data_IF_640159748225
#
_entry.id   IF_640159748225
#
_cell.length_a   1.000
_cell.length_b   1.000
_cell.length_c   1.000
_cell.angle_alpha   90.00
_cell.angle_beta   90.00
_cell.angle_gamma   90.00
#
_symmetry.space_group_name_H-M   'P 1'
#
loop_
_entity.id
_entity.type
_entity.pdbx_description
1 polymer ?
#
# COMPACT_ATOMS: atom_id res chain seq x y z
N UNK A 1 8.60 3.17 15.87
CA UNK A 1 8.86 3.43 14.18
C UNK A 1 8.20 4.60 13.67
N UNK A 2 8.39 4.90 12.48
CA UNK A 2 7.76 6.18 11.94
C UNK A 2 6.32 5.74 11.79
N UNK A 3 5.94 6.96 12.29
CA UNK A 3 3.77 7.02 12.02
C UNK A 3 4.08 6.90 10.50
N UNK A 4 3.00 5.63 10.19
CA UNK A 4 2.82 5.73 8.71
C UNK A 4 1.72 6.97 8.34
N UNK A 5 2.41 7.59 7.04
CA UNK A 5 1.64 8.68 6.58
C UNK A 5 0.72 7.89 5.25
N UNK A 6 -0.22 8.72 5.60
CA UNK A 6 -1.47 8.59 4.47
C UNK A 6 -1.61 9.97 3.39
N UNK A 7 -1.95 9.43 2.06
CA UNK A 7 -2.61 10.62 1.31
C UNK A 7 -3.61 10.11 0.62
N UNK A 8 -4.93 11.00 0.41
CA UNK A 8 -5.84 10.51 -0.22
C UNK A 8 -5.83 11.50 -1.77
N UNK A 9 -5.99 10.49 -2.68
CA UNK A 9 -6.45 11.08 -4.15
C UNK A 9 -7.97 11.17 -4.19
N UNK A 10 -8.52 12.09 -4.63
CA UNK A 10 -9.78 12.40 -5.14
C UNK A 10 -9.92 12.75 -6.32
N UNK A 11 -11.10 12.25 -7.40
CA UNK A 11 -11.59 12.62 -8.42
C UNK A 11 -12.75 12.73 -8.71
N UNK A 12 -13.25 12.89 -10.06
CA UNK A 12 -14.61 12.90 -10.06
C UNK A 12 -15.34 11.24 -10.03
N UNK A 13 -14.89 10.56 -10.15
CA UNK A 13 -15.87 8.86 -9.95
C UNK A 13 -15.05 8.61 -9.19
N UNK A 14 -14.37 8.84 -7.76
CA UNK A 14 -13.79 8.14 -6.37
C UNK A 14 -12.78 9.04 -5.49
N UNK A 15 -12.64 7.80 -4.73
CA UNK A 15 -11.37 8.34 -4.18
C UNK A 15 -10.15 7.23 -3.67
N UNK A 16 -9.09 7.06 -3.22
CA UNK A 16 -8.20 5.94 -3.10
C UNK A 16 -6.73 6.87 -1.59
N UNK A 17 -6.81 5.76 -1.13
CA UNK A 17 -5.99 6.18 -0.22
C UNK A 17 -4.53 5.27 -0.55
N UNK A 18 -3.42 6.01 -0.50
CA UNK A 18 -1.68 5.55 -0.83
C UNK A 18 -1.08 5.92 0.78
N UNK A 19 -0.38 4.53 1.25
CA UNK A 19 0.42 4.85 2.62
C UNK A 19 1.62 4.31 2.23
N UNK A 20 2.66 5.38 3.09
CA UNK A 20 4.00 5.02 3.14
C UNK A 20 4.64 3.20 3.54
N UNK A 21 3.69 2.89 4.08
CA UNK A 21 3.83 1.43 4.22
C UNK A 21 3.57 0.49 3.14
N UNK A 22 4.70 0.07 2.29
CA UNK A 22 4.77 -1.05 1.06
C UNK A 22 3.76 -0.50 -0.57
N UNK A 23 3.73 1.39 0.55
CA UNK A 23 3.34 1.57 -1.09
C UNK A 23 1.64 1.43 -1.01
N UNK A 24 1.37 1.00 -0.06
CA UNK A 24 -0.15 -0.08 -0.05
C UNK A 24 -1.40 1.33 -0.63
N UNK A 25 -2.20 0.83 -1.86
CA UNK A 25 -3.01 1.53 -2.07
C UNK A 25 -4.45 0.67 -1.58
N UNK A 26 -4.93 1.29 -1.09
CA UNK A 26 -6.66 0.80 0.03
C UNK A 26 -7.05 2.18 0.99
N UNK A 27 -8.29 2.00 1.05
CA UNK A 27 -9.44 1.66 -0.24
C UNK A 27 -9.18 2.23 -1.53
N UNK A 28 -9.71 1.79 -2.17
CA UNK A 28 -9.99 2.57 -3.50
C UNK A 28 -11.70 2.43 -3.52
N UNK A 29 -12.39 3.69 -3.70
CA UNK A 29 -13.46 3.90 -3.79
C UNK A 29 -14.05 4.43 -5.08
N UNK A 30 -14.92 3.44 -6.02
CA UNK A 30 -15.69 4.31 -6.84
C UNK A 30 -17.27 4.55 -7.06
N UNK A 31 -17.46 5.79 -7.02
CA UNK A 31 -19.01 6.28 -6.83
C UNK A 31 -19.39 6.03 -8.23
N UNK A 32 -20.73 4.98 -8.25
CA UNK A 32 -21.85 4.47 -9.29
C UNK A 32 -22.69 4.75 -9.67
N UNK A 33 -23.13 6.10 -8.86
CA UNK A 33 -23.54 6.86 -8.74
C UNK A 33 -25.00 6.86 -8.23
N UNK A 34 -26.08 7.83 -7.98
CA UNK A 34 -27.31 7.45 -7.28
C UNK A 34 -27.19 7.28 -5.49
N UNK A 35 -26.15 7.85 -5.02
CA UNK A 35 -25.61 7.34 -3.74
C UNK A 35 -24.88 5.99 -3.50
N UNK A 36 -24.58 5.54 -4.74
CA UNK A 36 -23.67 3.91 -4.56
C UNK A 36 -22.25 3.74 -5.01
N UNK A 37 -21.75 3.31 -4.12
CA UNK A 37 -20.29 3.15 -4.27
C UNK A 37 -20.13 1.97 -3.90
N UNK A 38 -18.55 1.24 -4.57
CA UNK A 38 -18.31 0.37 -4.44
C UNK A 38 -16.51 0.31 -3.80
N UNK A 39 -16.06 -0.60 -3.13
CA UNK A 39 -14.21 -0.57 -2.29
C UNK A 39 -14.23 -2.14 -3.15
N UNK A 40 -13.65 -2.32 -4.40
CA UNK A 40 -12.87 -3.86 -4.43
C UNK A 40 -11.99 -4.23 -3.87
N UNK A 41 -10.87 -3.45 -3.74
CA UNK A 41 -9.74 -3.61 -2.71
C UNK A 41 -10.31 -3.39 -1.33
N UNK A 42 -9.88 -5.43 0.03
CA UNK A 42 -9.77 -5.13 0.60
C UNK A 42 -9.34 -5.00 1.69
N UNK A 43 -9.99 -4.15 2.60
CA UNK A 43 -9.01 -3.35 3.55
C UNK A 43 -8.66 -4.18 5.08
N UNK A 44 -8.11 -4.93 5.73
CA UNK A 44 -7.53 -5.35 6.85
C UNK A 44 -8.70 -4.61 7.92
N UNK A 45 -9.35 -5.65 9.09
CA UNK A 45 -9.84 -5.60 9.92
C UNK A 45 -9.46 -4.68 11.40
N UNK A 46 -8.02 -4.80 11.17
CA UNK A 46 -7.63 -4.00 12.80
C UNK A 46 -6.56 -2.97 11.96
N UNK A 47 -6.68 -1.98 12.83
CA UNK A 47 -5.76 -0.82 12.84
C UNK A 47 -4.39 -0.92 12.57
N UNK A 48 -3.77 -0.11 12.97
CA UNK A 48 -2.37 0.32 12.51
C UNK A 48 -1.38 -0.60 13.90
N UNK A 49 -1.97 -1.86 13.56
CA UNK A 49 -1.42 -2.93 14.61
C UNK A 49 0.24 -3.12 14.56
N UNK A 50 1.10 -2.69 15.36
CA UNK A 50 2.52 -3.22 15.51
C UNK A 50 2.60 -4.55 16.35
N UNK A 51 1.60 -5.53 16.64
CA UNK A 51 1.94 -7.37 16.91
C UNK A 51 1.82 -7.84 15.72
N UNK A 52 1.59 -7.31 14.47
CA UNK A 52 1.67 -8.17 13.58
C UNK A 52 2.62 -7.38 12.39
N UNK A 53 3.49 -8.68 11.70
CA UNK A 53 4.77 -8.23 11.24
C UNK A 53 4.97 -7.38 9.50
N UNK A 54 5.52 -6.70 9.16
CA UNK A 54 5.74 -6.50 8.08
C UNK A 54 4.46 -5.51 7.57
N UNK A 55 4.30 -6.02 6.18
CA UNK A 55 3.44 -5.66 5.47
C UNK A 55 1.72 -5.76 6.40
N UNK A 56 1.60 -6.66 7.12
CA UNK A 56 0.83 -7.32 8.10
C UNK A 56 -0.01 -5.93 9.14
N UNK A 57 1.08 -5.28 9.24
CA UNK A 57 0.87 -4.07 10.33
C UNK A 57 -0.08 -3.02 9.75
N UNK A 58 -0.70 -2.90 8.64
CA UNK A 58 -1.42 -1.55 7.99
C UNK A 58 -2.02 -2.77 6.93
N UNK A 59 -1.95 -3.74 6.56
CA UNK A 59 -2.45 -4.44 5.27
C UNK A 59 -3.67 -4.19 4.67
N UNK A 60 -3.42 -3.48 3.79
CA UNK A 60 -4.48 -3.13 2.39
C UNK A 60 -4.58 -2.93 1.03
N UNK A 61 -5.68 -3.07 0.27
CA UNK A 61 -5.62 -3.06 -0.85
C UNK A 61 -4.47 -3.99 -1.44
N UNK A 62 -4.07 -3.09 -2.65
CA UNK A 62 -2.90 -3.49 -3.47
C UNK A 62 -1.42 -2.96 -3.28
N UNK A 63 -0.87 -4.10 -3.26
CA UNK A 63 1.20 -2.82 -3.20
C UNK A 63 1.86 -3.43 -4.15
N UNK A 64 2.71 -2.49 -4.91
CA UNK A 64 3.78 -3.11 -5.90
C UNK A 64 4.43 -4.57 -5.58
N UNK A 65 4.60 -5.19 -6.69
CA UNK A 65 5.44 -6.04 -6.67
C UNK A 65 6.83 -5.86 -6.67
N UNK A 66 7.70 -5.03 -5.94
CA UNK A 66 8.68 -4.39 -5.74
C UNK A 66 9.94 -5.78 -5.55
N UNK A 67 10.78 -5.87 -6.43
CA UNK A 67 11.31 -6.95 -6.84
C UNK A 67 11.36 -8.59 -5.56
N UNK A 68 10.26 -9.19 -5.84
CA UNK A 68 10.81 -10.92 -5.41
C UNK A 68 11.84 -11.02 -6.44
N UNK A 69 12.60 -10.60 -7.20
CA UNK A 69 12.78 -11.20 -8.45
C UNK A 69 14.87 -11.64 -7.74
N UNK A 70 14.92 -11.20 -7.03
CA UNK A 70 16.17 -11.35 -6.65
C UNK A 70 16.70 -11.18 -5.39
N UNK A 71 17.13 -12.88 -5.03
CA UNK A 71 17.21 -12.90 -3.64
C UNK A 71 18.75 -12.85 -3.58
N UNK A 72 19.65 -12.37 -4.17
CA UNK A 72 20.47 -11.99 -4.09
C UNK A 72 20.81 -10.63 -5.33
N UNK A 73 21.88 -9.54 -4.37
CA UNK A 73 22.11 -7.95 -5.55
C UNK A 73 22.64 -8.21 -6.91
N UNK A 74 22.05 -7.25 -7.87
CA UNK A 74 22.60 -7.76 -9.06
C UNK A 74 23.97 -6.84 -8.98
N UNK A 75 24.90 -8.06 -10.12
CA UNK A 75 25.76 -7.91 -10.51
C UNK A 75 26.44 -6.73 -10.90
N UNK A 76 27.46 -6.04 -10.20
CA UNK A 76 28.33 -4.90 -10.31
C UNK A 76 27.49 -3.61 -10.11
N UNK A 77 27.52 -3.37 -8.48
CA UNK A 77 26.74 -2.44 -7.98
C UNK A 77 27.58 -1.61 -7.98
N UNK A 78 26.98 -0.25 -7.33
CA UNK A 78 28.35 0.94 -7.25
C UNK A 78 28.32 0.35 -5.55
N UNK A 79 29.92 1.04 -5.17
CA UNK A 79 30.05 0.69 -3.78
C UNK A 79 29.34 1.21 -3.12
N UNK A 80 28.70 0.50 -2.10
CA UNK A 80 27.64 0.79 -0.70
C UNK A 80 26.19 0.80 -0.84
N UNK A 81 26.10 0.09 -2.30
CA UNK A 81 24.33 -0.78 -2.83
C UNK A 81 24.34 -1.94 -2.24
N UNK A 82 25.20 -2.57 -2.09
CA UNK A 82 25.15 -4.10 -1.62
C UNK A 82 24.26 -4.43 -0.76
N UNK A 83 23.39 -3.61 -0.04
CA UNK A 83 22.97 -3.78 1.35
C UNK A 83 21.19 -3.45 1.34
#
# INVERSE_FOLDING_TARGET
MNAITRWTLKWEHGDATIQSLGAMLGPVRFELGRGRSISPLWVAPWDDDAQWPGLMWALRGEWPCLPFGAVHPPIGLPHGFER
#
